data_IF_239892056526
#
_entry.id   IF_239892056526
#
_cell.length_a   1.000
_cell.length_b   1.000
_cell.length_c   1.000
_cell.angle_alpha   90.00
_cell.angle_beta   90.00
_cell.angle_gamma   90.00
#
_symmetry.space_group_name_H-M   'P 1'
#
loop_
_entity.id
_entity.type
_entity.pdbx_description
1 polymer ?
#
# COMPACT_ATOMS: atom_id res chain seq x y z
N UNK A 1 -8.54 12.78 -12.81
CA UNK A 1 -8.67 12.44 -11.44
C UNK A 1 -8.46 11.44 -10.51
N UNK A 2 -8.01 11.42 -9.39
CA UNK A 2 -7.77 9.93 -8.68
C UNK A 2 -8.76 9.04 -8.64
N UNK A 3 -8.74 7.59 -8.61
CA UNK A 3 -9.11 6.31 -9.05
C UNK A 3 -8.38 5.48 -8.58
N UNK A 4 -9.43 4.45 -7.89
CA UNK A 4 -9.75 3.32 -7.24
C UNK A 4 -10.08 1.89 -8.01
N UNK A 5 -9.53 1.55 -8.93
CA UNK A 5 -9.78 -0.64 -9.03
C UNK A 5 -9.35 -1.31 -8.53
N UNK A 6 -10.54 -1.89 -8.61
CA UNK A 6 -10.95 -3.56 -7.35
C UNK A 6 -10.78 -4.31 -9.01
N UNK A 7 -10.58 -5.60 -8.54
CA UNK A 7 -10.64 -6.59 -9.57
C UNK A 7 -10.18 -7.97 -8.94
N UNK A 8 -10.82 -8.99 -9.41
CA UNK A 8 -10.20 -10.40 -9.37
C UNK A 8 -9.91 -11.19 -10.15
N UNK A 9 -9.25 -12.37 -9.85
CA UNK A 9 -8.96 -13.07 -10.84
C UNK A 9 -9.96 -14.14 -10.70
N UNK A 10 -10.70 -14.83 -11.83
CA UNK A 10 -11.98 -16.27 -11.51
C UNK A 10 -11.32 -17.18 -11.74
N UNK A 11 -11.68 -18.10 -10.45
CA UNK A 11 -10.77 -18.88 -10.61
C UNK A 11 -9.87 -19.25 -9.76
N UNK A 12 -9.29 -18.24 -9.41
CA UNK A 12 -8.03 -17.71 -8.31
C UNK A 12 -8.39 -17.86 -7.29
N UNK A 13 -7.50 -17.64 -6.18
CA UNK A 13 -7.84 -17.08 -5.04
C UNK A 13 -6.84 -16.27 -4.50
N UNK A 14 -7.28 -15.53 -5.64
CA UNK A 14 -5.98 -13.38 -5.83
C UNK A 14 -7.04 -12.93 -5.89
N UNK A 15 -6.87 -11.64 -4.96
CA UNK A 15 -7.82 -10.29 -5.21
C UNK A 15 -6.30 -9.43 -6.17
N UNK A 16 -7.31 -8.13 -6.45
CA UNK A 16 -5.96 -7.05 -6.70
C UNK A 16 -6.63 -5.97 -6.56
N UNK A 17 -5.62 -4.38 -6.66
CA UNK A 17 -6.04 -3.06 -6.24
C UNK A 17 -5.17 -2.59 -6.74
N UNK A 18 -5.72 -1.46 -7.83
CA UNK A 18 -4.54 -0.09 -8.72
C UNK A 18 -4.88 1.17 -8.02
N UNK A 19 -4.64 2.16 -7.48
CA UNK A 19 -4.73 3.08 -7.14
C UNK A 19 -3.90 3.95 -8.06
N UNK A 20 -4.46 4.81 -8.76
CA UNK A 20 -3.33 6.16 -9.05
C UNK A 20 -4.17 7.27 -8.46
N UNK A 21 -3.71 8.21 -7.53
CA UNK A 21 -3.77 9.24 -6.71
C UNK A 21 -3.45 10.71 -7.74
N UNK A 22 -4.32 11.31 -8.12
CA UNK A 22 -3.56 12.61 -9.21
C UNK A 22 -3.70 14.08 -8.77
N UNK A 23 -4.76 14.39 -8.64
CA UNK A 23 -5.65 15.34 -8.14
C UNK A 23 -5.86 15.46 -6.61
N UNK A 24 -5.88 14.34 -5.67
CA UNK A 24 -5.85 14.69 -4.56
C UNK A 24 -4.17 14.80 -4.05
N UNK A 25 -3.14 13.82 -4.97
CA UNK A 25 -2.09 14.19 -4.56
C UNK A 25 -1.47 15.34 -4.15
N UNK A 26 -1.85 15.99 -5.92
CA UNK A 26 -1.03 17.37 -6.14
C UNK A 26 -1.73 18.53 -5.10
N UNK A 27 -2.77 17.89 -4.28
CA UNK A 27 -3.66 18.87 -3.59
C UNK A 27 -3.06 18.88 -2.43
N UNK A 28 -2.39 17.65 -1.77
CA UNK A 28 -1.45 17.47 -0.71
C UNK A 28 -0.10 18.16 -0.70
N UNK A 29 0.29 18.00 -1.67
CA UNK A 29 1.40 18.77 -2.64
C UNK A 29 1.65 20.17 -1.97
N UNK A 30 0.71 20.75 -3.09
CA UNK A 30 -0.11 22.18 -3.43
C UNK A 30 -0.13 22.82 -1.25
N UNK A 31 -1.05 22.00 -0.74
CA UNK A 31 -0.66 22.65 0.66
C UNK A 31 0.23 23.29 1.63
N UNK A 32 1.54 22.34 1.15
CA UNK A 32 2.88 22.09 1.55
C UNK A 32 3.84 22.73 0.63
N UNK A 33 3.58 23.49 -0.64
CA UNK A 33 4.41 24.43 -1.40
C UNK A 33 4.74 25.86 -0.67
N UNK A 34 3.70 25.95 0.17
CA UNK A 34 4.23 27.62 1.25
C UNK A 34 4.83 27.47 2.30
N UNK A 35 5.11 26.00 2.68
CA UNK A 35 6.07 25.31 3.73
C UNK A 35 7.85 25.20 3.08
N UNK A 36 8.06 25.59 1.68
CA UNK A 36 9.22 25.50 1.59
C UNK A 36 8.96 24.16 0.31
N UNK A 37 7.94 23.40 0.52
CA UNK A 37 7.69 21.85 -0.48
C UNK A 37 8.26 20.62 0.19
N UNK A 38 8.64 19.33 -0.32
CA UNK A 38 9.55 18.23 0.29
C UNK A 38 10.29 17.76 -0.45
N UNK A 39 11.85 17.58 0.04
CA UNK A 39 12.47 16.62 -0.95
C UNK A 39 12.20 15.73 -2.30
N UNK A 40 12.64 15.81 -3.12
CA UNK A 40 11.94 14.73 -3.77
C UNK A 40 11.95 13.31 -2.96
N UNK A 41 12.77 12.71 -2.80
CA UNK A 41 12.84 11.61 -1.79
C UNK A 41 12.17 11.76 -1.30
N UNK A 42 11.68 12.69 -0.14
CA UNK A 42 10.39 12.74 0.95
C UNK A 42 9.40 12.34 0.07
N UNK A 43 9.06 13.38 -0.91
CA UNK A 43 8.01 13.32 -1.54
C UNK A 43 7.57 11.78 -2.27
N UNK A 44 8.21 11.26 -2.95
CA UNK A 44 8.17 10.11 -3.18
C UNK A 44 7.69 8.90 -2.11
N UNK A 45 8.79 9.28 -1.04
CA UNK A 45 8.03 8.54 0.48
C UNK A 45 6.84 8.60 0.58
N UNK A 46 6.03 9.74 0.91
CA UNK A 46 4.95 10.12 0.90
C UNK A 46 3.85 10.08 0.14
N UNK A 47 4.12 9.92 -1.19
CA UNK A 47 3.17 9.62 -2.12
C UNK A 47 3.18 8.03 -2.25
N UNK A 48 4.23 7.24 -1.87
CA UNK A 48 3.96 5.65 -1.91
C UNK A 48 3.23 5.67 -0.43
N UNK A 49 3.46 5.93 0.63
CA UNK A 49 2.62 6.47 1.91
C UNK A 49 1.38 6.08 1.67
N UNK A 50 1.01 7.22 0.75
CA UNK A 50 -0.26 7.72 0.80
C UNK A 50 -1.15 6.59 -0.26
N UNK A 51 -0.53 5.82 -1.17
CA UNK A 51 -1.14 4.95 -2.61
C UNK A 51 -1.25 3.48 -1.43
N UNK A 52 -0.14 3.17 -0.85
CA UNK A 52 -0.03 2.37 0.29
C UNK A 52 -1.21 1.98 1.35
N UNK A 53 -1.46 2.79 2.05
CA UNK A 53 -2.60 3.15 2.73
C UNK A 53 -3.80 3.42 2.12
N UNK A 54 -4.25 3.68 1.29
CA UNK A 54 -5.32 4.00 0.44
C UNK A 54 -5.65 2.75 -0.26
N UNK A 55 -4.84 1.80 -0.89
CA UNK A 55 -4.95 0.19 -0.87
C UNK A 55 -5.68 -0.37 0.14
N UNK A 56 -4.79 -0.19 1.03
CA UNK A 56 -4.92 -1.24 2.49
C UNK A 56 -6.45 -0.29 2.92
N UNK A 57 -6.97 0.56 2.96
CA UNK A 57 -8.02 0.69 3.90
C UNK A 57 -9.25 0.36 2.82
N UNK A 58 -9.09 0.58 1.92
CA UNK A 58 -9.59 -0.26 0.49
C UNK A 58 -9.79 -1.75 0.56
N UNK A 59 -9.29 -2.28 1.58
CA UNK A 59 -9.01 -3.80 1.43
C UNK A 59 -10.14 -4.01 2.89
N UNK A 60 -9.80 -3.43 3.95
CA UNK A 60 -10.75 -3.93 5.14
C UNK A 60 -12.04 -3.30 5.12
N UNK A 61 -12.96 -4.25 5.69
CA UNK A 61 -14.38 -3.62 6.44
C UNK A 61 -14.23 -3.62 8.00
N UNK A 62 -13.57 -1.74 7.81
CA UNK A 62 -13.17 -0.86 8.89
C UNK A 62 -13.84 0.48 8.80
N UNK A 63 -14.70 0.78 10.00
CA UNK A 63 -15.53 1.98 10.08
C UNK A 63 -14.22 2.93 11.03
N UNK A 64 -13.64 3.30 10.04
CA UNK A 64 -12.86 4.04 11.26
C UNK A 64 -10.67 4.67 9.74
N UNK A 65 -10.44 5.45 10.49
CA UNK A 65 -9.09 6.08 9.87
C UNK A 65 -7.75 4.89 9.61
N UNK A 66 -7.37 4.72 8.94
CA UNK A 66 -6.26 3.64 8.47
C UNK A 66 -4.92 5.09 8.40
N UNK A 67 -4.26 4.93 9.59
CA UNK A 67 -3.15 6.09 9.58
C UNK A 67 -1.53 4.76 10.00
N UNK A 68 -1.19 4.94 8.39
CA UNK A 68 0.25 4.88 8.37
C UNK A 68 1.44 5.97 8.86
N UNK A 69 2.37 5.55 9.86
CA UNK A 69 3.34 6.46 10.45
C UNK A 69 4.37 6.00 10.45
N UNK A 70 5.37 6.61 10.04
CA UNK A 70 6.47 6.33 10.00
C UNK A 70 7.62 7.06 10.82
N UNK A 71 8.49 6.55 12.14
CA UNK A 71 9.25 7.11 12.57
C UNK A 71 10.44 7.16 12.64
N UNK A 72 10.79 8.18 12.06
CA UNK A 72 12.38 7.83 11.67
C UNK A 72 13.88 8.12 12.56
N UNK A 73 14.89 7.62 12.44
CA UNK A 73 15.94 8.15 12.96
C UNK A 73 16.83 8.59 12.30
N UNK A 74 16.86 8.91 11.22
CA UNK A 74 17.36 9.68 9.98
C UNK A 74 16.82 11.36 10.01
N UNK A 75 16.98 12.03 8.47
CA UNK A 75 16.29 13.10 8.52
C UNK A 75 15.28 13.61 8.59
N UNK A 76 14.09 12.12 7.81
CA UNK A 76 12.46 12.03 8.01
C UNK A 76 12.30 11.77 9.62
N UNK A 77 11.66 12.62 10.61
CA UNK A 77 11.62 12.31 11.49
C UNK A 77 10.22 11.68 11.76
N UNK A 78 9.32 12.01 10.91
CA UNK A 78 8.06 11.60 11.18
C UNK A 78 7.44 11.96 9.77
N UNK A 79 6.59 10.44 9.09
CA UNK A 79 6.08 11.18 7.87
C UNK A 79 4.84 10.17 8.30
N UNK A 80 3.58 10.54 7.88
CA UNK A 80 2.09 9.78 8.16
C UNK A 80 1.60 10.61 6.94
N UNK A 81 0.93 9.27 6.80
CA UNK A 81 -0.78 9.01 5.56
C UNK A 81 -1.79 8.69 6.20
N UNK A 82 -2.91 9.36 6.24
CA UNK A 82 -3.92 8.58 6.51
C UNK A 82 -5.11 9.00 5.92
N UNK A 83 -6.13 8.06 5.48
CA UNK A 83 -7.29 7.58 5.02
C UNK A 83 -8.15 7.39 5.30
N UNK A 84 -9.38 7.69 5.46
CA UNK A 84 -10.59 7.51 6.15
C UNK A 84 -11.18 6.66 5.18
N UNK A 85 -12.82 6.31 5.66
CA UNK A 85 -13.25 4.84 4.66
C UNK A 85 -14.30 5.52 3.82
N UNK A 86 -14.17 6.89 3.98
CA UNK A 86 -15.03 7.20 2.73
C UNK A 86 -13.98 7.90 1.63
N UNK A 87 -12.29 7.58 1.95
CA UNK A 87 -11.22 7.55 1.02
C UNK A 87 -10.59 9.30 0.98
N UNK A 88 -11.10 9.81 2.03
CA UNK A 88 -10.18 10.85 2.18
C UNK A 88 -9.45 10.76 2.94
N UNK A 89 -7.93 11.82 2.23
CA UNK A 89 -6.92 11.27 2.61
C UNK A 89 -5.90 12.99 3.11
N UNK A 90 -4.75 12.69 3.86
CA UNK A 90 -4.01 13.29 4.29
C UNK A 90 -2.91 12.85 4.72
N UNK A 91 -1.42 13.67 4.07
CA UNK A 91 -0.13 13.10 4.36
C UNK A 91 0.35 14.21 4.68
N UNK A 92 1.77 14.26 5.68
CA UNK A 92 2.47 14.91 5.87
C UNK A 92 3.90 14.44 6.51
N UNK A 93 5.03 15.26 6.32
CA UNK A 93 5.90 14.67 6.69
C UNK A 93 6.66 15.86 7.83
N UNK A 94 7.70 15.63 8.82
CA UNK A 94 8.85 16.46 9.27
C UNK A 94 10.19 16.01 9.25
N UNK A 95 10.61 16.73 8.10
CA UNK A 95 12.15 17.04 7.98
C UNK A 95 12.85 17.75 8.62
N UNK A 96 14.27 17.19 9.23
CA UNK A 96 14.83 18.27 9.81
C UNK A 96 16.18 17.55 9.56
N UNK A 97 16.98 18.51 8.68
CA UNK A 97 18.37 18.43 8.04
C UNK A 97 18.25 18.03 6.57
N UNK A 98 19.29 17.91 5.89
CA UNK A 98 19.01 17.48 4.08
C UNK A 98 19.22 15.92 3.98
N UNK A 99 18.19 15.82 2.53
CA UNK A 99 17.41 14.24 1.93
C UNK A 99 18.77 14.67 0.66
N UNK A 100 18.75 13.64 0.10
CA UNK A 100 19.70 13.33 -0.82
C UNK A 100 18.45 13.39 -1.86
N UNK A 101 18.09 13.89 -3.13
CA UNK A 101 16.75 13.26 -4.19
C UNK A 101 16.75 12.04 -4.55
N UNK A 102 17.42 11.25 -4.76
CA UNK A 102 17.94 9.53 -4.64
C UNK A 102 18.24 9.15 -3.43
N UNK A 103 17.87 9.39 -2.13
CA UNK A 103 17.61 8.74 -0.93
C UNK A 103 17.06 7.54 -1.50
N UNK A 104 17.65 6.43 -0.45
CA UNK A 104 16.88 5.32 -0.43
C UNK A 104 16.09 5.21 0.67
N UNK A 105 14.87 4.38 1.24
CA UNK A 105 14.23 4.83 2.69
C UNK A 105 14.99 4.72 3.86
N UNK A 106 15.94 3.31 3.65
CA UNK A 106 16.91 3.17 4.95
C UNK A 106 17.71 4.29 5.57
N UNK A 107 18.48 5.51 4.33
CA UNK A 107 18.63 6.68 4.46
C UNK A 107 17.76 8.22 5.31
N UNK A 108 16.63 7.67 5.07
CA UNK A 108 16.02 8.66 4.94
C UNK A 108 15.08 8.54 6.80
N UNK A 109 14.47 7.30 7.04
CA UNK A 109 14.07 7.15 8.17
C UNK A 109 14.14 5.95 8.91
N UNK A 110 15.72 5.60 8.35
CA UNK A 110 16.25 3.74 9.06
C UNK A 110 17.90 3.97 9.37
N UNK A 111 18.38 4.83 9.16
CA UNK A 111 20.18 5.19 9.58
C UNK A 111 20.22 4.17 10.82
N UNK A 112 20.06 3.83 11.82
CA UNK A 112 20.59 3.31 12.71
C UNK A 112 19.80 2.11 13.01
N UNK A 113 18.52 1.70 12.31
CA UNK A 113 18.04 0.60 12.20
C UNK A 113 16.59 0.70 14.27
N UNK A 114 16.67 2.09 14.07
CA UNK A 114 15.78 2.43 14.80
C UNK A 114 14.52 3.02 14.68
N UNK A 115 14.22 3.55 13.18
CA UNK A 115 13.39 3.66 12.74
C UNK A 115 12.12 2.52 13.06
N UNK A 116 10.63 3.16 12.61
CA UNK A 116 9.56 1.88 13.03
C UNK A 116 8.78 2.58 12.21
N UNK A 117 7.68 1.94 11.20
CA UNK A 117 6.59 1.98 10.56
C UNK A 117 4.95 0.77 11.70
N UNK A 118 4.47 2.20 11.84
CA UNK A 118 3.04 1.87 12.76
C UNK A 118 2.03 1.84 11.80
N UNK A 119 0.80 0.85 11.83
CA UNK A 119 -0.49 1.08 11.05
C UNK A 119 -1.37 0.72 12.00
N UNK A 120 -2.27 2.09 12.02
CA UNK A 120 -3.19 2.17 12.73
C UNK A 120 -4.51 2.16 12.65
N UNK A 121 -5.57 1.54 12.95
CA UNK A 121 -6.88 1.43 12.89
C UNK A 121 -7.97 2.25 13.84
N UNK A 122 -7.93 3.59 13.76
CA UNK A 122 -8.71 4.25 14.75
C UNK A 122 -10.04 4.20 14.27
N UNK A 123 -10.63 3.53 15.46
CA UNK A 123 -12.09 3.43 15.07
C UNK A 123 -13.33 4.99 14.91
N UNK A 124 -14.27 4.51 14.38
CA UNK A 124 -15.02 6.56 13.73
C UNK A 124 -15.56 6.25 15.79
N UNK A 125 -16.14 5.26 15.76
CA UNK A 125 -17.10 5.02 16.99
C UNK A 125 -16.32 4.72 18.28
N UNK A 126 -15.27 5.14 18.08
CA UNK A 126 -14.81 4.59 19.62
C UNK A 126 -14.85 4.79 20.88
N UNK A 127 -14.65 3.94 21.82
CA UNK A 127 -16.10 3.91 22.80
C UNK A 127 -14.35 4.54 24.34
N UNK A 128 -15.44 5.37 25.15
CA UNK A 128 -13.65 6.07 26.17
C UNK A 128 -13.16 4.66 26.38
N UNK A 129 -11.87 4.49 26.36
CA UNK A 129 -11.09 3.91 27.01
C UNK A 129 -10.73 2.61 25.98
N UNK A 130 -11.45 2.58 24.79
CA UNK A 130 -10.98 1.43 23.84
C UNK A 130 -9.61 2.23 23.23
N UNK A 131 -8.36 1.20 22.93
CA UNK A 131 -7.02 1.60 22.30
C UNK A 131 -7.64 1.38 20.82
N UNK A 132 -7.15 2.20 19.95
CA UNK A 132 -6.86 1.70 18.38
C UNK A 132 -6.08 0.31 18.04
N UNK A 133 -6.43 -0.45 17.40
CA UNK A 133 -5.25 -1.51 17.07
C UNK A 133 -4.47 -0.56 16.20
N UNK A 134 -2.97 -1.33 16.76
CA UNK A 134 -2.04 -0.71 16.08
C UNK A 134 -0.90 -1.69 15.96
N UNK A 135 -0.69 -1.77 14.77
CA UNK A 135 0.41 -3.24 14.27
C UNK A 135 2.43 -2.23 14.15
N UNK A 136 3.02 -2.77 14.97
CA UNK A 136 4.47 -1.64 14.57
C UNK A 136 5.26 -2.81 13.62
N UNK A 137 5.99 -2.12 12.91
CA UNK A 137 7.05 -2.96 11.76
C UNK A 137 8.69 -2.30 12.10
N UNK A 138 9.46 -3.29 12.14
CA UNK A 138 10.70 -2.73 11.77
C UNK A 138 11.31 -2.49 10.59
N UNK A 139 11.71 -1.26 10.47
CA UNK A 139 12.29 -1.12 8.62
C UNK A 139 13.53 -1.88 8.36
N UNK A 140 13.91 -3.30 8.46
CA UNK A 140 14.54 -4.31 8.64
C UNK A 140 14.07 -5.73 8.51
N UNK A 141 14.58 -6.35 7.63
CA UNK A 141 14.36 -7.51 7.42
C UNK A 141 14.66 -8.80 8.93
N UNK A 142 14.15 -10.10 8.37
CA UNK A 142 14.54 -11.03 9.61
C UNK A 142 16.14 -10.96 9.73
N UNK A 143 17.48 -10.81 8.85
CA UNK A 143 18.40 -10.72 9.14
C UNK A 143 18.34 -9.87 9.81
N UNK A 144 18.03 -8.75 9.89
CA UNK A 144 18.37 -7.15 10.24
C UNK A 144 18.80 -6.46 8.98
N UNK A 145 18.53 -6.96 7.99
CA UNK A 145 19.40 -6.17 6.87
C UNK A 145 18.49 -5.01 6.57
N UNK A 146 18.70 -3.89 6.11
CA UNK A 146 17.86 -2.87 6.36
C UNK A 146 16.93 -3.18 4.73
N UNK A 147 15.62 -2.48 4.85
CA UNK A 147 14.42 -2.30 3.82
C UNK A 147 14.81 -1.23 3.32
N UNK A 148 15.00 -0.99 2.16
CA UNK A 148 15.46 0.20 0.81
C UNK A 148 13.56 0.27 0.76
N UNK A 149 12.91 0.07 0.84
CA UNK A 149 11.55 0.25 0.14
C UNK A 149 10.58 -0.20 0.88
N UNK A 150 9.47 0.92 0.80
CA UNK A 150 7.98 1.21 1.23
C UNK A 150 7.53 -0.71 1.35
N UNK A 151 7.54 -0.67 -0.01
CA UNK A 151 6.26 -2.07 -0.31
C UNK A 151 7.27 -3.11 0.19
N UNK A 152 8.40 -2.94 0.45
CA UNK A 152 9.05 -4.49 1.40
C UNK A 152 8.30 -4.34 2.71
N UNK A 153 8.55 -2.89 3.86
CA UNK A 153 8.34 -2.55 4.88
C UNK A 153 6.63 -3.55 4.77
N UNK A 154 5.91 -3.20 4.20
CA UNK A 154 4.62 -3.67 3.67
C UNK A 154 4.12 -5.08 3.95
N UNK A 155 4.87 -5.54 2.91
CA UNK A 155 5.05 -6.70 2.59
C UNK A 155 5.56 -7.82 4.01
N UNK A 156 6.42 -7.06 4.78
CA UNK A 156 6.95 -7.84 5.48
C UNK A 156 6.06 -7.74 6.64
N UNK A 157 5.02 -6.66 6.87
CA UNK A 157 4.38 -6.40 8.06
C UNK A 157 2.89 -7.38 7.27
N UNK A 158 1.71 -7.27 6.00
CA UNK A 158 1.29 -8.23 5.72
C UNK A 158 1.27 -9.66 6.37
N UNK A 159 2.47 -10.21 6.00
CA UNK A 159 3.24 -11.72 6.15
C UNK A 159 2.87 -11.76 7.60
N UNK A 160 3.76 -11.02 8.62
CA UNK A 160 3.90 -11.17 9.91
C UNK A 160 2.82 -11.16 10.66
N UNK A 161 2.20 -9.70 10.54
CA UNK A 161 0.88 -9.55 11.32
C UNK A 161 -0.02 -10.21 10.77
N UNK A 162 -0.25 -9.87 9.80
CA UNK A 162 -2.14 -10.21 9.00
C UNK A 162 -1.91 -11.48 8.74
N UNK A 163 -0.67 -12.29 8.34
CA UNK A 163 -0.92 -13.62 7.61
C UNK A 163 -1.08 -13.75 6.06
N UNK A 164 -0.95 -12.55 5.77
CA UNK A 164 -1.99 -12.33 4.22
C UNK A 164 -0.69 -12.36 3.38
N UNK A 165 -0.50 -13.45 2.40
CA UNK A 165 0.27 -13.58 0.89
C UNK A 165 0.49 -12.11 0.32
N UNK A 166 1.08 -10.85 0.38
CA UNK A 166 0.96 -9.68 -0.40
C UNK A 166 2.17 -9.05 -0.92
N UNK A 167 1.88 -8.95 -2.55
CA UNK A 167 2.75 -7.97 -3.36
C UNK A 167 1.99 -6.85 -3.20
N UNK A 168 2.90 -5.89 -3.24
CA UNK A 168 2.95 -4.41 -3.27
C UNK A 168 3.80 -4.06 -4.85
N UNK A 169 3.05 -3.31 -5.42
CA UNK A 169 4.25 -2.55 -6.05
C UNK A 169 3.96 -1.08 -6.14
N UNK A 170 4.79 0.01 -5.55
CA UNK A 170 4.60 1.57 -5.31
C UNK A 170 5.23 2.18 -5.95
N UNK A 171 5.16 3.81 -6.71
CA UNK A 171 5.56 4.64 -7.37
C UNK A 171 5.10 5.88 -6.81
N UNK A 172 5.50 6.78 -6.66
CA UNK A 172 5.00 8.25 -6.41
C UNK A 172 6.11 9.49 -7.03
N UNK A 173 5.82 10.15 -7.60
CA UNK A 173 6.77 11.51 -8.30
C UNK A 173 5.39 12.88 -7.68
N UNK A 174 6.13 14.44 -8.59
CA UNK A 174 5.38 15.43 -7.78
C UNK A 174 3.98 15.89 -8.33
N UNK A 175 3.59 14.42 -9.84
CA UNK A 175 2.27 14.87 -10.21
C UNK A 175 1.37 13.30 -10.05
N UNK A 176 1.79 12.07 -9.63
CA UNK A 176 1.10 10.35 -9.32
C UNK A 176 1.72 10.27 -8.13
N UNK A 177 1.23 9.46 -7.54
CA UNK A 177 1.62 8.73 -6.69
C UNK A 177 0.22 7.51 -7.07
N UNK A 178 1.25 6.11 -6.86
CA UNK A 178 0.23 5.39 -7.47
C UNK A 178 0.72 3.83 -7.37
N UNK A 179 -0.46 2.70 -6.85
CA UNK A 179 0.50 1.38 -6.30
C UNK A 179 -0.55 0.35 -6.79
N UNK A 180 -0.13 -0.82 -6.93
CA UNK A 180 -0.68 -2.40 -7.28
C UNK A 180 -0.51 -3.22 -6.18
N UNK A 181 -1.73 -3.51 -5.74
CA UNK A 181 -1.60 -4.55 -4.48
C UNK A 181 -2.19 -5.56 -5.45
N UNK A 182 -1.66 -6.61 -5.38
CA UNK A 182 -2.02 -8.10 -5.21
C UNK A 182 -1.97 -9.09 -4.17
N UNK A 183 -2.75 -9.83 -3.58
CA UNK A 183 -3.36 -10.39 -2.30
C UNK A 183 -3.75 -11.82 -2.73
N UNK A 184 -3.76 -12.82 -1.96
CA UNK A 184 -4.36 -14.16 -1.76
C UNK A 184 -5.19 -13.95 -0.78
N UNK A 185 -6.59 -14.47 -1.59
CA UNK A 185 -7.95 -14.86 -0.58
C UNK A 185 -7.47 -15.69 0.22
N UNK A 186 -8.37 -16.06 1.55
CA UNK A 186 -8.64 -17.07 2.19
C UNK A 186 -9.51 -17.73 1.74
N UNK A 187 -9.29 -19.41 0.92
CA UNK A 187 -10.15 -20.21 0.57
C UNK A 187 -11.20 -20.67 1.73
N UNK A 188 -10.90 -20.45 3.00
CA UNK A 188 -12.17 -20.82 3.98
C UNK A 188 -12.57 -19.20 4.88
N UNK A 189 -14.05 -19.27 3.98
CA UNK A 189 -14.96 -18.29 5.17
C UNK A 189 -15.85 -18.79 4.50
N UNK A 190 -17.27 -19.02 5.59
CA UNK A 190 -18.45 -18.98 5.72
C UNK A 190 -19.37 -19.17 4.88
N UNK A 191 -18.86 -19.34 3.50
CA UNK A 191 -19.72 -19.87 2.46
C UNK A 191 -19.52 -20.65 1.26
N UNK A 192 -18.28 -21.10 1.62
CA UNK A 192 -17.73 -22.25 0.35
C UNK A 192 -17.91 -23.32 0.34
N UNK A 193 -18.82 -24.06 0.34
CA UNK A 193 -19.05 -25.71 0.37
C UNK A 193 -19.27 -26.52 -0.36
N UNK A 194 -18.15 -25.76 -1.36
CA UNK A 194 -17.32 -26.48 -2.60
C UNK A 194 -16.37 -26.99 -2.53
N UNK A 195 -15.09 -26.84 -1.43
CA UNK A 195 -13.80 -26.93 -1.78
C UNK A 195 -13.81 -28.64 -1.58
N UNK A 196 -13.14 -28.79 -3.02
CA UNK A 196 -13.38 -30.33 -3.26
C UNK A 196 -11.78 -30.83 -2.46
N UNK A 197 -11.71 -32.07 -1.90
CA UNK A 197 -10.47 -32.74 -0.83
C UNK A 197 -9.26 -32.08 -1.25
N UNK A 198 -8.58 -32.13 -2.25
CA UNK A 198 -7.15 -31.71 -2.72
C UNK A 198 -6.29 -30.68 -2.36
N UNK A 199 -7.16 -29.47 -2.09
CA UNK A 199 -6.91 -27.62 -2.18
C UNK A 199 -5.95 -27.52 -0.41
N UNK A 200 -6.03 -28.58 0.42
CA UNK A 200 -5.52 -27.96 2.05
C UNK A 200 -4.17 -27.63 1.88
N UNK A 201 -3.31 -28.26 0.95
CA UNK A 201 -2.12 -27.50 0.88
C UNK A 201 -1.41 -26.68 0.44
N UNK A 202 -2.37 -26.21 -0.31
CA UNK A 202 -1.81 -25.04 -1.10
C UNK A 202 -2.55 -23.56 -0.71
N UNK A 203 -3.34 -23.64 0.36
CA UNK A 203 -4.22 -22.75 1.01
C UNK A 203 -2.81 -22.13 1.86
N UNK A 204 -1.82 -23.07 2.61
CA UNK A 204 -0.63 -22.08 3.29
C UNK A 204 -0.17 -21.01 2.57
N UNK A 205 0.14 -20.13 3.57
CA UNK A 205 1.09 -18.95 3.10
C UNK A 205 2.60 -19.29 2.15
N UNK A 206 2.54 -18.73 1.28
CA UNK A 206 3.60 -19.23 0.63
C UNK A 206 3.85 -20.14 -0.45
N UNK A 207 2.71 -21.17 -0.20
CA UNK A 207 2.59 -22.22 -1.12
C UNK A 207 1.44 -22.16 -2.46
N UNK A 208 1.07 -21.28 -2.42
CA UNK A 208 -0.01 -21.31 -3.00
C UNK A 208 0.34 -20.71 -4.50
N UNK A 209 0.59 -21.54 -5.66
CA UNK A 209 1.01 -21.45 -6.95
C UNK A 209 0.40 -20.40 -8.19
N UNK A 210 -0.74 -20.31 -7.59
CA UNK A 210 -1.71 -19.10 -7.99
C UNK A 210 -1.37 -18.03 -7.80
N UNK A 211 -1.26 -17.59 -6.58
CA UNK A 211 -0.91 -16.46 -6.00
C UNK A 211 0.44 -16.38 -6.53
N UNK A 212 1.38 -17.00 -6.37
CA UNK A 212 2.88 -16.78 -6.74
C UNK A 212 3.00 -16.27 -8.28
N UNK A 213 2.47 -16.89 -8.76
CA UNK A 213 2.38 -16.74 -10.30
C UNK A 213 2.18 -15.54 -10.59
N UNK A 214 1.08 -14.86 -10.23
CA UNK A 214 0.42 -13.18 -10.30
C UNK A 214 1.21 -12.77 -9.65
N UNK A 215 1.52 -12.62 -8.64
CA UNK A 215 2.60 -12.16 -7.89
C UNK A 215 3.95 -11.61 -8.73
N UNK A 216 4.68 -12.70 -9.33
CA UNK A 216 5.72 -12.58 -10.39
C UNK A 216 5.46 -11.54 -11.15
N UNK A 217 4.01 -11.86 -11.73
CA UNK A 217 3.81 -10.70 -12.97
C UNK A 217 3.64 -9.59 -12.25
N UNK A 218 2.96 -9.44 -11.20
CA UNK A 218 3.04 -7.75 -10.88
C UNK A 218 4.04 -7.12 -10.27
N UNK A 219 5.20 -8.28 -10.04
CA UNK A 219 6.51 -7.88 -9.35
C UNK A 219 7.38 -7.76 -10.82
N UNK A 220 6.66 -7.45 -12.21
CA UNK A 220 7.27 -7.03 -13.18
C UNK A 220 7.01 -5.47 -13.92
N UNK A 221 5.62 -5.40 -13.19
CA UNK A 221 5.50 -3.78 -13.45
C UNK A 221 6.36 -2.69 -12.64
N UNK A 222 6.88 -1.87 -13.68
CA UNK A 222 8.23 -0.65 -14.04
C UNK A 222 7.28 0.64 -13.28
N UNK A 223 8.39 1.76 -12.38
CA UNK A 223 7.96 2.80 -12.19
C UNK A 223 7.09 3.25 -13.23
N UNK A 224 8.03 3.50 -14.15
CA UNK A 224 7.38 4.41 -15.47
C UNK A 224 6.20 3.90 -16.09
N UNK A 225 6.13 2.65 -15.69
CA UNK A 225 4.67 2.32 -16.23
C UNK A 225 3.33 2.45 -15.20
N UNK A 226 4.04 2.10 -13.88
CA UNK A 226 2.64 3.09 -13.19
C UNK A 226 2.52 4.02 -12.88
N UNK A 227 3.82 4.82 -13.18
CA UNK A 227 3.17 6.50 -13.18
C UNK A 227 2.71 6.83 -14.49
N UNK A 228 3.04 6.53 -15.98
CA UNK A 228 2.23 7.02 -16.82
C UNK A 228 1.14 6.61 -17.36
N UNK A 229 0.80 5.20 -17.49
CA UNK A 229 -0.11 4.32 -18.35
C UNK A 229 -1.24 4.59 -17.30
N UNK A 230 -2.65 3.95 -18.34
CA UNK A 230 -3.68 4.34 -17.34
C UNK A 230 -4.24 2.98 -16.63
N UNK A 231 -4.86 2.57 -15.97
CA UNK A 231 -5.32 1.07 -15.28
C UNK A 231 -5.86 0.52 -16.37
N UNK A 232 -6.67 1.05 -17.12
CA UNK A 232 -6.69 -0.12 -18.31
C UNK A 232 -5.71 -1.66 -19.13
N UNK A 233 -4.98 -0.49 -19.43
CA UNK A 233 -3.31 -0.80 -20.03
C UNK A 233 -2.58 -1.22 -19.37
N UNK A 234 -2.17 -0.72 -17.70
CA UNK A 234 -1.78 -1.90 -16.64
C UNK A 234 -1.99 -3.09 -16.69
N UNK A 235 -3.38 -3.44 -16.11
CA UNK A 235 -3.57 -4.69 -16.50
C UNK A 235 -3.99 -5.23 -17.27
N UNK A 236 -4.26 -4.95 -18.38
CA UNK A 236 -3.76 -5.85 -19.93
C UNK A 236 -2.39 -6.33 -20.29
N UNK A 237 -1.11 -5.33 -19.83
CA UNK A 237 0.04 -5.55 -19.93
C UNK A 237 0.78 -6.80 -19.10
N UNK A 238 -0.30 -6.69 -17.89
CA UNK A 238 0.39 -7.48 -16.45
C UNK A 238 -0.16 -8.85 -16.71
N UNK A 239 -1.69 -9.00 -17.33
CA UNK A 239 -2.93 -10.27 -16.90
C UNK A 239 -3.33 -10.70 -17.87
N UNK A 240 -2.88 -10.20 -19.17
CA UNK A 240 -3.58 -10.67 -20.73
C UNK A 240 -3.98 -11.80 -20.56
N UNK A 241 -3.14 -13.01 -20.23
CA UNK A 241 -3.60 -14.33 -20.51
C UNK A 241 -4.59 -14.90 -19.20
N UNK A 242 -4.96 -13.78 -18.13
CA UNK A 242 -5.87 -14.27 -16.98
C UNK A 242 -7.58 -13.34 -17.25
N UNK A 243 -8.55 -14.35 -16.75
CA UNK A 243 -9.68 -13.97 -16.57
C UNK A 243 -9.66 -13.07 -15.16
N UNK A 244 -9.43 -11.70 -15.60
CA UNK A 244 -9.72 -10.69 -14.80
C UNK A 244 -11.02 -9.85 -14.83
N UNK A 245 -11.67 -10.13 -13.78
CA UNK A 245 -12.66 -9.37 -13.31
C UNK A 245 -12.71 -8.32 -12.47
N UNK A 246 -13.02 -7.35 -13.56
CA UNK A 246 -13.09 -5.77 -12.97
C UNK A 246 -14.50 -5.52 -12.35
N UNK A 247 -14.40 -4.45 -11.33
CA UNK A 247 -15.40 -3.31 -10.27
C UNK A 247 -15.39 -2.15 -10.57
N UNK A 248 -16.66 -1.78 -10.83
CA UNK A 248 -16.77 -0.16 -10.96
C UNK A 248 -15.53 0.79 -10.44
N UNK A 249 -14.95 1.32 -11.23
CA UNK A 249 -13.77 2.33 -10.72
C UNK A 249 -14.68 3.21 -9.36
N UNK A 250 -13.50 3.31 -8.03
CA UNK A 250 -13.67 4.23 -6.83
C UNK A 250 -13.71 5.84 -7.55
N UNK A 251 -14.34 6.18 -7.95
CA UNK A 251 -13.78 7.91 -8.94
C UNK A 251 -14.82 9.06 -8.39
N UNK A 252 -13.88 9.89 -8.35
CA UNK A 252 -14.89 11.50 -7.81
C UNK A 252 -15.36 11.04 -6.18
N UNK A 253 -16.68 11.40 -6.20
CA UNK A 253 -17.70 11.45 -5.00
C UNK A 253 -17.03 10.12 -4.22
N UNK A 254 -16.82 9.32 -4.74
CA UNK A 254 -16.49 7.58 -4.44
C UNK A 254 -15.65 7.26 -3.77
N UNK A 255 -14.15 8.06 -4.86
CA UNK A 255 -12.79 7.62 -5.20
C UNK A 255 -11.88 8.64 -4.20
N UNK A 256 -10.75 8.45 -4.19
CA UNK A 256 -9.72 9.38 -3.29
C UNK A 256 -9.97 10.58 -3.09
N UNK A 257 -9.65 11.21 -2.27
CA UNK A 257 -9.33 12.80 -2.22
C UNK A 257 -8.89 13.67 -1.12
#
# INVERSE_FOLDING_TARGET
MSELHKFVFEGLPVRGMLVRLTDAWQEILQRHKDGGGYPVAVTELLGEMTAAATLMQANIKFNGALIMQIMGDGPVKLAVAEVQPDLSLRATATVIGEVAPDAPLSHMVNVTNQGRCAITLDPKDRLPGQAPYQGVVPLYGDQREKLEKLSEVIEHYMLQSEQLDTRLVLAANEHVAAGLLIQRLPLQGSGNLAGQSGARDEDQIGLNEDYNRIAILASSLKREELLTLDADTILRRLFWEEDVRRFEPMEGETGPR
#
